data_IF_229440668856
#
_entry.id   IF_229440668856
#
_cell.length_a   1.000
_cell.length_b   1.000
_cell.length_c   1.000
_cell.angle_alpha   90.00
_cell.angle_beta   90.00
_cell.angle_gamma   90.00
#
_symmetry.space_group_name_H-M   'P 1'
#
loop_
_entity.id
_entity.type
_entity.pdbx_description
1 polymer ?
#
# COMPACT_ATOMS: atom_id res chain seq x y z
N UNK A 1 -3.25 -1.88 9.36
CA UNK A 1 -2.01 -1.61 10.28
C UNK A 1 -1.83 -3.62 10.50
N UNK A 2 -2.49 -3.97 11.45
CA UNK A 2 -2.12 -5.22 12.00
C UNK A 2 -1.85 -6.31 10.78
N UNK A 3 -2.72 -6.02 9.91
CA UNK A 3 -2.83 -7.34 8.90
C UNK A 3 -1.61 -6.73 7.49
N UNK A 4 -1.21 -5.50 7.40
CA UNK A 4 -0.35 -5.41 6.78
C UNK A 4 1.10 -5.74 7.69
N UNK A 5 1.38 -5.54 9.04
CA UNK A 5 2.01 -6.37 9.46
C UNK A 5 2.82 -7.77 9.65
N UNK A 6 1.72 -8.05 9.89
CA UNK A 6 1.77 -9.48 8.90
C UNK A 6 2.16 -9.88 8.02
N UNK A 7 1.92 -9.05 6.68
CA UNK A 7 2.18 -9.47 5.23
C UNK A 7 3.77 -9.34 5.30
N UNK A 8 4.27 -7.77 6.28
CA UNK A 8 6.29 -7.86 6.09
C UNK A 8 6.49 -9.40 6.69
N UNK A 9 6.46 -9.50 8.13
CA UNK A 9 6.62 -10.32 8.85
C UNK A 9 6.81 -11.75 8.08
N UNK A 10 5.74 -12.18 6.97
CA UNK A 10 5.37 -13.64 6.76
C UNK A 10 5.95 -13.48 5.51
N UNK A 11 7.11 -12.33 4.84
CA UNK A 11 7.76 -12.50 3.54
C UNK A 11 6.28 -12.71 1.97
N UNK A 12 5.18 -11.99 2.48
CA UNK A 12 4.30 -12.61 1.72
C UNK A 12 4.52 -11.65 -0.01
N UNK A 13 4.50 -12.84 -0.95
CA UNK A 13 5.14 -12.13 -2.29
C UNK A 13 3.76 -11.47 -3.40
N UNK A 14 3.16 -11.04 -2.31
CA UNK A 14 1.55 -10.45 -3.24
C UNK A 14 1.09 -9.36 -1.77
N UNK A 15 0.94 -8.39 -1.90
CA UNK A 15 0.30 -7.16 -1.18
C UNK A 15 -1.14 -6.62 -1.83
N UNK A 16 -2.19 -7.02 -1.26
CA UNK A 16 -3.47 -6.21 -1.87
C UNK A 16 -3.73 -5.21 -0.95
N UNK A 17 -3.64 -3.97 -1.11
CA UNK A 17 -4.43 -2.76 -0.35
C UNK A 17 -6.21 -2.52 -0.52
N UNK A 18 -6.18 -2.15 0.15
CA UNK A 18 -7.63 -1.55 -0.07
C UNK A 18 -7.75 -0.62 1.07
N UNK A 19 -8.32 0.84 -0.15
CA UNK A 19 -8.12 2.11 0.81
C UNK A 19 -9.49 1.73 1.57
N UNK A 20 -9.79 1.18 2.70
CA UNK A 20 -10.16 1.42 3.67
C UNK A 20 -10.08 2.12 4.47
N UNK A 21 -8.65 2.72 4.70
CA UNK A 21 -7.71 3.86 5.19
C UNK A 21 -8.70 4.79 5.08
N UNK A 22 -9.72 5.40 5.10
CA UNK A 22 -10.15 6.35 5.68
C UNK A 22 -10.39 6.51 7.66
N UNK A 23 -10.26 5.62 7.93
CA UNK A 23 -9.84 5.78 9.31
C UNK A 23 -8.13 5.86 9.81
N UNK A 24 -7.77 6.51 9.16
CA UNK A 24 -5.94 6.30 9.04
C UNK A 24 -5.26 8.18 9.43
N UNK A 25 -4.86 8.58 10.28
CA UNK A 25 -4.35 9.95 10.59
C UNK A 25 -3.19 9.57 9.45
N UNK A 26 -2.64 11.16 9.23
CA UNK A 26 -2.34 11.24 7.98
C UNK A 26 -0.18 11.56 7.99
N UNK A 27 -0.32 10.98 9.56
CA UNK A 27 1.04 10.55 9.88
C UNK A 27 1.61 9.26 10.27
N UNK A 28 0.56 8.69 9.98
CA UNK A 28 0.53 6.80 10.12
C UNK A 28 0.10 6.97 8.56
N UNK A 29 -0.25 7.48 7.96
CA UNK A 29 -0.47 7.06 6.47
C UNK A 29 1.09 7.05 5.91
N UNK A 30 1.71 8.33 6.01
CA UNK A 30 3.22 8.72 5.35
C UNK A 30 4.13 7.33 5.83
N UNK A 31 4.08 6.65 7.00
CA UNK A 31 4.68 5.62 8.03
C UNK A 31 4.61 4.14 6.43
N UNK A 32 3.35 4.23 6.70
CA UNK A 32 3.21 3.13 5.36
C UNK A 32 3.31 3.08 4.32
N UNK A 33 3.07 4.47 3.80
CA UNK A 33 3.77 4.64 2.37
C UNK A 33 5.74 4.87 2.41
N UNK A 34 5.94 4.84 3.34
CA UNK A 34 7.40 4.58 3.09
C UNK A 34 8.16 2.89 3.49
N UNK A 35 7.28 2.61 4.44
CA UNK A 35 7.04 1.06 4.39
C UNK A 35 6.65 0.22 2.92
N UNK A 36 6.01 0.57 2.02
CA UNK A 36 5.40 0.16 1.21
C UNK A 36 6.40 0.83 -0.20
N UNK A 37 7.11 1.66 -0.03
CA UNK A 37 8.66 1.82 -0.97
C UNK A 37 9.80 1.12 -0.43
N UNK A 38 10.17 1.00 0.43
CA UNK A 38 11.36 0.12 1.32
C UNK A 38 11.16 -1.52 0.86
N UNK A 39 9.59 -1.73 0.38
CA UNK A 39 9.77 -3.40 -0.48
C UNK A 39 9.41 -3.52 -1.38
N UNK A 40 9.30 -2.03 -2.32
CA UNK A 40 8.92 -2.51 -3.89
C UNK A 40 10.23 -2.98 -4.74
N UNK A 41 9.49 -3.55 -5.41
CA UNK A 41 10.28 -4.28 -6.41
C UNK A 41 10.71 -5.77 -5.57
N UNK A 42 10.63 -5.42 -4.81
CA UNK A 42 10.68 -7.25 -3.84
C UNK A 42 9.58 -7.97 -3.87
N UNK A 43 7.81 -7.07 -3.95
CA UNK A 43 6.98 -8.16 -4.16
C UNK A 43 6.09 -7.45 -5.05
N UNK A 44 5.06 -7.76 -5.35
CA UNK A 44 4.11 -7.67 -6.06
C UNK A 44 2.87 -6.84 -5.33
N UNK A 45 2.58 -5.60 -5.23
CA UNK A 45 2.05 -4.32 -4.55
C UNK A 45 0.59 -4.54 -5.76
N UNK A 46 -0.90 -4.52 -4.99
CA UNK A 46 -2.01 -4.01 -6.00
C UNK A 46 -2.81 -3.26 -4.63
N UNK A 47 -3.01 -2.10 -5.49
CA UNK A 47 -3.91 -0.95 -4.39
C UNK A 47 -5.29 -0.47 -5.12
N UNK A 48 -6.34 -0.78 -4.29
CA UNK A 48 -7.52 0.10 -4.40
C UNK A 48 -7.16 1.39 -4.14
N UNK A 49 -7.47 2.06 -4.95
CA UNK A 49 -7.49 4.04 -4.17
C UNK A 49 -8.59 4.45 -5.28
N UNK A 50 -9.29 5.27 -4.16
CA UNK A 50 -10.18 6.53 -4.38
C UNK A 50 -9.62 7.68 -4.65
N UNK A 51 -8.56 7.92 -4.16
CA UNK A 51 -7.44 9.08 -4.17
C UNK A 51 -6.06 8.89 -5.12
N UNK A 52 -6.41 9.67 -6.47
CA UNK A 52 -5.15 9.42 -7.13
C UNK A 52 -3.53 9.66 -6.87
N UNK A 53 -3.61 10.75 -5.87
CA UNK A 53 -2.32 10.94 -5.18
C UNK A 53 -2.28 9.58 -4.27
N UNK A 54 -2.42 8.71 -3.95
CA UNK A 54 -2.50 7.38 -3.21
C UNK A 54 -1.28 6.57 -4.43
N UNK A 55 -1.92 6.65 -5.35
CA UNK A 55 -1.41 5.66 -6.42
C UNK A 55 -0.56 6.04 -7.30
N UNK A 56 -0.02 7.56 -7.20
CA UNK A 56 0.27 8.20 -8.62
C UNK A 56 2.02 7.63 -8.70
N UNK A 57 2.60 7.18 -7.63
CA UNK A 57 3.49 6.32 -8.03
C UNK A 57 3.74 4.69 -8.90
N UNK A 58 2.61 4.37 -8.53
CA UNK A 58 2.47 2.98 -9.05
C UNK A 58 3.31 3.18 -10.50
N UNK A 59 3.15 1.30 -10.93
CA UNK A 59 3.81 1.20 -12.31
C UNK A 59 3.02 1.19 -13.49
N UNK A 60 1.86 0.62 -12.78
CA UNK A 60 0.81 0.54 -13.55
C UNK A 60 -0.89 1.22 -13.36
N UNK A 61 -1.25 2.25 -13.55
CA UNK A 61 -3.08 2.30 -12.93
C UNK A 61 -4.03 2.23 -13.83
N UNK A 62 -5.07 1.83 -13.53
CA UNK A 62 -5.97 1.17 -14.13
C UNK A 62 -7.13 1.47 -14.00
N UNK A 63 -7.91 2.50 -14.98
CA UNK A 63 -9.08 3.18 -14.47
C UNK A 63 -10.37 2.43 -15.41
N UNK A 64 -11.88 2.57 -15.41
CA UNK A 64 -12.53 2.34 -15.80
C UNK A 64 -13.57 3.60 -16.43
#
# INVERSE_FOLDING_TARGET
LLAFGRTLIRNIPILLLDEATANIDSHTEKQIQASIENIRGSKTIVSIAHRLSTVQDANEIVQS
#
